data_IF_293352257708
#
_entry.id   IF_293352257708
#
_cell.length_a   1.000
_cell.length_b   1.000
_cell.length_c   1.000
_cell.angle_alpha   90.00
_cell.angle_beta   90.00
_cell.angle_gamma   90.00
#
_symmetry.space_group_name_H-M   'P 1'
#
loop_
_entity.id
_entity.type
_entity.pdbx_description
1 polymer ?
#
# COMPACT_ATOMS: atom_id res chain seq x y z
N UNK A 1 53.24 8.76 -21.58
CA UNK A 1 52.22 8.44 -22.40
C UNK A 1 51.13 7.29 -21.69
N UNK A 2 50.14 7.76 -21.06
CA UNK A 2 48.95 8.65 -20.95
C UNK A 2 47.65 8.22 -20.92
N UNK A 3 46.98 8.34 -19.85
CA UNK A 3 45.60 7.78 -19.05
C UNK A 3 45.03 8.72 -18.40
N UNK A 4 44.27 9.43 -19.05
CA UNK A 4 43.43 10.68 -18.26
C UNK A 4 42.20 9.84 -17.68
N UNK A 5 41.63 9.61 -16.63
CA UNK A 5 40.52 9.31 -16.26
C UNK A 5 39.67 10.33 -15.97
N UNK A 6 38.79 10.38 -17.27
CA UNK A 6 37.75 11.64 -17.11
C UNK A 6 36.70 11.33 -16.24
N UNK A 7 36.46 12.05 -14.94
CA UNK A 7 35.68 11.66 -14.28
C UNK A 7 34.32 12.89 -14.78
N UNK A 8 33.39 12.15 -14.86
CA UNK A 8 31.93 12.66 -15.07
C UNK A 8 31.41 12.80 -13.95
N UNK A 9 31.61 13.60 -13.16
CA UNK A 9 30.20 14.26 -12.08
C UNK A 9 28.90 14.41 -12.97
N UNK A 10 28.24 12.62 -12.51
CA UNK A 10 26.60 13.43 -12.98
C UNK A 10 25.84 14.07 -11.79
N UNK A 11 25.72 15.16 -12.79
CA UNK A 11 24.29 16.19 -11.37
C UNK A 11 23.05 15.74 -12.19
N UNK A 12 22.24 15.22 -10.76
CA UNK A 12 20.69 15.50 -10.79
C UNK A 12 19.91 16.32 -11.27
N UNK A 13 19.05 16.13 -11.96
CA UNK A 13 18.05 17.40 -12.11
C UNK A 13 17.48 17.42 -11.12
N UNK A 14 17.47 19.02 -10.48
CA UNK A 14 16.82 19.58 -9.26
C UNK A 14 15.62 19.63 -10.20
N UNK A 15 14.81 19.07 -9.34
CA UNK A 15 13.18 19.49 -9.53
C UNK A 15 12.67 21.08 -9.36
N UNK A 16 11.88 21.35 -10.18
CA UNK A 16 11.96 23.11 -9.16
C UNK A 16 11.05 23.28 -8.33
N UNK A 17 11.07 23.23 -7.45
CA UNK A 17 10.15 23.39 -5.98
C UNK A 17 8.46 23.64 -6.55
N UNK A 18 7.66 23.27 -6.54
CA UNK A 18 6.08 23.72 -6.70
C UNK A 18 5.56 24.39 -4.95
N UNK A 19 5.73 25.63 -5.80
CA UNK A 19 4.94 26.54 -4.58
C UNK A 19 3.79 26.47 -4.01
N UNK A 20 3.50 25.12 -4.29
CA UNK A 20 2.55 24.99 -3.59
C UNK A 20 2.00 24.57 -2.23
N UNK A 21 2.73 25.45 -1.20
CA UNK A 21 2.23 25.53 0.25
C UNK A 21 1.81 26.58 0.76
N UNK A 22 0.83 26.68 1.30
CA UNK A 22 -0.36 27.58 1.52
C UNK A 22 0.34 28.32 2.53
N UNK A 23 0.67 29.56 1.96
CA UNK A 23 1.67 30.94 3.09
C UNK A 23 1.26 32.10 2.18
N UNK A 24 -0.01 32.76 3.03
CA UNK A 24 -0.13 34.19 2.96
C UNK A 24 0.77 34.96 3.04
N UNK A 25 1.80 35.14 2.77
CA UNK A 25 2.84 36.41 2.78
C UNK A 25 2.34 37.36 1.76
N UNK A 26 1.55 38.19 1.98
CA UNK A 26 1.18 39.37 1.97
C UNK A 26 2.65 40.43 1.27
N UNK A 27 3.15 40.34 0.42
CA UNK A 27 4.18 41.28 -0.47
C UNK A 27 3.69 41.81 -0.55
N UNK A 28 3.61 43.22 -0.37
CA UNK A 28 3.28 44.94 -0.50
C UNK A 28 4.08 45.78 -2.14
N UNK A 29 4.06 44.36 -3.84
CA UNK A 29 4.90 44.87 -4.68
C UNK A 29 4.03 43.88 -5.36
N UNK A 30 2.77 44.13 -5.60
CA UNK A 30 1.90 44.01 -7.01
C UNK A 30 1.21 44.89 -7.66
N UNK A 31 2.05 46.36 -7.68
CA UNK A 31 1.86 47.44 -8.31
C UNK A 31 1.20 46.81 -9.96
N UNK A 32 -0.11 47.19 -10.73
CA UNK A 32 0.19 46.88 -12.28
C UNK A 32 0.03 45.85 -12.62
N UNK A 33 -0.60 44.51 -12.29
CA UNK A 33 -1.62 43.95 -12.92
C UNK A 33 -2.77 44.61 -13.63
N UNK A 34 -3.43 44.78 -14.44
CA UNK A 34 -4.50 44.99 -15.07
C UNK A 34 -5.77 44.43 -14.26
N UNK A 35 -6.21 45.51 -13.17
CA UNK A 35 -7.48 44.84 -12.15
C UNK A 35 -8.29 45.63 -13.10
N UNK A 36 -9.21 44.66 -14.52
CA UNK A 36 -10.05 45.00 -14.64
C UNK A 36 -11.35 44.93 -13.92
N UNK A 37 -11.46 44.26 -12.88
CA UNK A 37 -12.29 44.31 -11.19
C UNK A 37 -11.42 45.16 -10.47
N UNK A 38 -12.47 46.56 -10.03
CA UNK A 38 -12.19 47.82 -9.25
C UNK A 38 -12.23 46.55 -7.68
N UNK A 39 -11.07 46.62 -6.70
CA UNK A 39 -11.32 45.99 -5.32
C UNK A 39 -12.67 47.30 -4.57
N UNK A 40 -12.26 48.03 -4.85
CA UNK A 40 -13.79 49.10 -4.58
C UNK A 40 -14.53 49.16 -4.99
N UNK A 41 -15.43 48.81 -4.14
CA UNK A 41 -16.61 48.86 -4.38
C UNK A 41 -17.69 50.33 -4.77
N UNK A 42 -17.51 50.57 -6.47
CA UNK A 42 -17.90 51.63 -7.14
C UNK A 42 -19.79 51.83 -6.70
N UNK A 43 -20.17 52.98 -6.68
CA UNK A 43 -21.27 53.16 -6.96
C UNK A 43 -22.40 52.64 -7.80
N UNK A 44 -21.42 52.65 -9.22
CA UNK A 44 -21.87 51.82 -10.34
C UNK A 44 -22.20 50.14 -10.20
N UNK A 45 -21.18 49.41 -9.51
CA UNK A 45 -21.33 47.70 -9.07
C UNK A 45 -22.99 48.16 -7.94
N UNK A 46 -22.88 49.29 -7.09
CA UNK A 46 -24.33 48.82 -5.79
C UNK A 46 -24.92 49.30 -6.76
N UNK A 47 -24.87 50.20 -7.96
CA UNK A 47 -26.42 50.08 -8.88
C UNK A 47 -26.82 48.95 -9.81
N UNK A 48 -25.69 48.17 -10.25
CA UNK A 48 -26.31 47.11 -10.97
C UNK A 48 -26.22 45.59 -10.72
N UNK A 49 -26.00 45.78 -9.38
CA UNK A 49 -25.64 44.97 -8.16
C UNK A 49 -27.53 44.76 -8.04
N UNK A 50 -28.04 46.01 -7.59
CA UNK A 50 -29.42 46.02 -7.57
C UNK A 50 -30.61 45.89 -8.62
N UNK A 51 -30.15 44.99 -9.94
CA UNK A 51 -31.03 44.66 -10.71
C UNK A 51 -32.21 43.97 -10.11
N UNK A 52 -33.44 44.47 -10.12
CA UNK A 52 -35.03 43.58 -9.70
C UNK A 52 -35.49 42.43 -10.27
N UNK A 53 -34.78 42.29 -10.97
CA UNK A 53 -35.07 41.00 -12.32
C UNK A 53 -34.21 39.84 -12.09
N UNK A 54 -33.17 40.32 -11.56
CA UNK A 54 -31.87 39.19 -10.97
C UNK A 54 -32.72 38.19 -9.95
N UNK A 55 -33.15 38.48 -9.22
CA UNK A 55 -33.37 37.30 -8.07
C UNK A 55 -34.54 36.84 -8.72
N UNK A 56 -35.43 37.68 -9.50
CA UNK A 56 -36.37 36.84 -10.30
C UNK A 56 -36.21 35.52 -11.60
N UNK A 57 -34.98 36.09 -11.81
CA UNK A 57 -34.53 34.95 -12.87
C UNK A 57 -33.51 34.06 -12.23
N UNK A 58 -32.75 34.07 -11.02
CA UNK A 58 -32.37 33.07 -10.42
C UNK A 58 -33.53 32.44 -9.80
N UNK A 59 -34.25 32.35 -9.41
CA UNK A 59 -35.81 32.00 -9.21
C UNK A 59 -36.52 31.10 -10.02
N UNK A 60 -36.36 31.47 -11.15
CA UNK A 60 -37.01 31.08 -12.64
C UNK A 60 -35.73 29.96 -13.28
N UNK A 61 -34.59 29.58 -12.78
CA UNK A 61 -33.58 29.15 -13.73
C UNK A 61 -33.84 27.19 -12.70
N UNK A 62 -33.86 27.52 -11.51
CA UNK A 62 -34.24 26.41 -10.52
C UNK A 62 -32.92 25.77 -10.31
N UNK A 63 -32.22 24.87 -9.35
CA UNK A 63 -31.50 24.13 -9.22
C UNK A 63 -30.71 23.57 -10.79
N UNK A 64 -29.38 23.75 -11.44
CA UNK A 64 -28.99 23.40 -12.56
C UNK A 64 -28.78 22.36 -12.35
N UNK A 65 -29.73 21.21 -13.16
CA UNK A 65 -29.29 19.78 -12.92
C UNK A 65 -27.53 19.38 -13.91
N UNK A 66 -26.66 19.21 -13.43
CA UNK A 66 -25.36 18.57 -13.99
C UNK A 66 -25.27 17.56 -14.11
N UNK A 67 -25.43 16.87 -15.41
CA UNK A 67 -25.22 15.43 -15.54
C UNK A 67 -23.97 15.05 -15.15
N UNK A 68 -24.03 14.14 -14.48
CA UNK A 68 -22.70 13.82 -13.23
C UNK A 68 -22.59 12.49 -14.15
N UNK A 69 -22.34 12.52 -15.46
CA UNK A 69 -21.40 11.11 -16.17
C UNK A 69 -20.04 11.05 -16.37
N UNK A 70 -19.23 11.79 -14.96
CA UNK A 70 -18.10 11.71 -14.71
C UNK A 70 -18.01 10.14 -14.16
N UNK A 71 -17.46 9.47 -15.62
CA UNK A 71 -16.99 8.11 -14.97
C UNK A 71 -15.55 8.70 -14.21
N UNK A 72 -16.08 8.26 -12.90
CA UNK A 72 -14.37 8.58 -12.06
C UNK A 72 -13.84 7.32 -12.09
N UNK A 73 -12.69 8.27 -12.65
CA UNK A 73 -11.38 7.31 -13.36
C UNK A 73 -11.59 6.35 -11.86
N UNK A 74 -10.78 4.65 -12.38
CA UNK A 74 -10.42 3.72 -11.22
C UNK A 74 -9.25 4.44 -10.22
N UNK A 75 -8.42 5.36 -10.80
CA UNK A 75 -6.96 5.71 -10.16
C UNK A 75 -7.59 6.55 -8.86
N UNK A 76 -9.05 7.82 -9.51
CA UNK A 76 -9.40 8.69 -8.72
C UNK A 76 -9.94 8.02 -7.64
N UNK A 77 -10.90 7.31 -7.86
CA UNK A 77 -11.49 6.03 -6.64
C UNK A 77 -10.80 5.38 -6.12
N UNK A 78 -9.18 4.97 -5.93
CA UNK A 78 -8.13 4.87 -5.36
C UNK A 78 -7.63 5.56 -4.65
N UNK A 79 -7.22 6.79 -4.86
CA UNK A 79 -7.23 7.84 -3.79
C UNK A 79 -7.56 8.45 -3.27
N UNK A 80 -9.02 8.65 -3.61
CA UNK A 80 -10.10 8.87 -2.40
C UNK A 80 -10.12 7.96 -0.97
N UNK A 81 -9.78 6.54 -1.75
CA UNK A 81 -10.43 5.59 -0.67
C UNK A 81 -8.77 5.50 0.42
N UNK A 82 -7.58 5.88 -0.63
CA UNK A 82 -6.60 5.75 0.27
C UNK A 82 -6.66 6.78 1.28
N UNK A 83 -7.22 8.12 1.22
CA UNK A 83 -7.49 9.29 2.04
C UNK A 83 -7.75 8.55 3.30
N UNK A 84 -9.19 8.19 2.25
CA UNK A 84 -10.16 7.90 3.80
C UNK A 84 -9.49 6.83 4.74
N UNK A 85 -8.93 6.13 4.21
CA UNK A 85 -8.05 5.13 4.97
C UNK A 85 -7.22 6.20 5.89
N UNK A 86 -6.72 6.40 5.40
CA UNK A 86 -5.25 7.61 5.91
C UNK A 86 -5.72 8.08 7.32
N UNK A 87 -6.92 8.74 6.53
CA UNK A 87 -7.64 9.58 7.66
C UNK A 87 -8.08 8.77 9.14
N UNK A 88 -8.77 8.39 8.66
CA UNK A 88 -9.58 7.30 9.79
C UNK A 88 -8.12 6.61 10.63
N UNK A 89 -6.92 6.04 9.94
CA UNK A 89 -5.85 5.67 10.66
C UNK A 89 -5.27 7.12 11.47
N UNK A 90 -5.08 8.33 11.21
CA UNK A 90 -4.36 9.33 12.19
C UNK A 90 -5.66 9.71 12.74
N UNK A 91 -6.83 9.14 13.11
CA UNK A 91 -7.49 9.61 14.20
C UNK A 91 -7.98 8.49 14.93
N UNK A 92 -7.47 7.17 14.85
CA UNK A 92 -7.36 5.86 15.40
C UNK A 92 -6.08 5.95 16.41
N UNK A 93 -6.02 5.75 17.66
CA UNK A 93 -5.02 5.50 18.93
C UNK A 93 -4.93 3.64 18.48
N UNK A 94 -5.57 3.22 18.15
CA UNK A 94 -5.46 1.13 17.91
C UNK A 94 -4.80 1.24 16.95
N UNK A 95 -4.02 -0.32 16.82
CA UNK A 95 -3.40 -0.34 15.88
C UNK A 95 -3.80 -0.56 14.84
N UNK A 96 -3.74 -1.11 13.22
CA UNK A 96 -4.79 -0.78 12.10
C UNK A 96 -4.87 -3.16 12.16
N UNK A 97 -5.32 -3.46 11.99
CA UNK A 97 -5.98 -4.80 11.89
C UNK A 97 -5.40 -4.83 10.49
N UNK A 98 -5.06 -6.22 10.38
CA UNK A 98 -4.05 -6.92 8.54
C UNK A 98 -3.09 -5.44 8.76
N UNK A 99 -2.06 -5.07 9.42
CA UNK A 99 -0.84 -4.09 9.05
C UNK A 99 0.02 -4.52 10.08
N UNK A 100 1.24 -4.66 9.49
CA UNK A 100 2.39 -5.30 9.96
C UNK A 100 3.85 -5.02 8.94
N UNK A 101 4.75 -4.46 10.14
CA UNK A 101 6.28 -4.32 9.58
C UNK A 101 6.50 -5.41 8.73
N UNK A 102 7.59 -5.52 7.30
CA UNK A 102 7.52 -6.48 6.86
C UNK A 102 8.60 -7.72 7.59
N UNK A 103 9.06 -7.13 8.70
CA UNK A 103 9.73 -8.01 9.39
C UNK A 103 8.80 -8.96 10.18
N UNK A 104 8.17 -8.62 10.80
CA UNK A 104 7.17 -9.12 11.69
C UNK A 104 6.60 -10.16 10.74
N UNK A 105 5.88 -9.87 9.05
CA UNK A 105 5.53 -10.59 8.30
C UNK A 105 5.98 -11.93 8.30
N UNK A 106 7.04 -11.78 8.36
CA UNK A 106 8.18 -13.03 7.60
C UNK A 106 8.38 -13.58 9.43
N UNK A 107 8.19 -13.01 9.98
CA UNK A 107 8.36 -14.14 11.59
C UNK A 107 7.11 -14.60 11.64
N UNK A 108 6.05 -14.20 11.36
CA UNK A 108 4.77 -14.73 10.91
C UNK A 108 4.34 -15.92 10.03
N UNK A 109 4.97 -15.79 9.24
CA UNK A 109 5.15 -16.39 8.07
C UNK A 109 6.42 -18.18 8.37
N UNK A 110 7.26 -17.83 9.05
CA UNK A 110 8.11 -18.69 9.72
C UNK A 110 7.57 -19.28 10.28
N UNK A 111 6.61 -18.53 11.67
CA UNK A 111 5.95 -19.47 12.63
C UNK A 111 4.97 -19.84 11.76
N UNK A 112 3.79 -19.64 10.94
CA UNK A 112 2.86 -20.64 10.54
C UNK A 112 3.75 -22.05 9.64
N UNK A 113 4.71 -21.96 9.45
CA UNK A 113 5.56 -23.45 8.99
C UNK A 113 5.67 -24.35 10.01
N UNK A 114 5.81 -23.52 11.45
CA UNK A 114 5.12 -24.69 12.57
C UNK A 114 4.31 -24.98 13.05
N UNK A 115 2.96 -24.31 12.32
CA UNK A 115 1.78 -24.74 12.55
C UNK A 115 0.82 -25.96 11.83
N UNK A 116 0.04 -26.95 13.24
CA UNK A 116 0.03 -28.04 12.47
C UNK A 116 -1.74 -27.87 12.07
N UNK A 117 -2.55 -27.63 13.51
CA UNK A 117 -3.76 -27.61 13.67
C UNK A 117 -4.69 -25.96 12.94
N UNK A 118 -5.71 -26.23 12.58
CA UNK A 118 -6.80 -24.83 12.24
C UNK A 118 -6.29 -24.13 13.56
N UNK A 119 -6.80 -24.70 14.85
CA UNK A 119 -6.97 -23.53 16.13
C UNK A 119 -5.86 -22.84 16.44
N UNK A 120 -4.92 -23.85 16.09
CA UNK A 120 -2.86 -22.96 16.15
C UNK A 120 -3.08 -21.97 15.62
N UNK A 121 -3.52 -21.85 14.20
CA UNK A 121 -3.99 -21.10 13.25
C UNK A 121 -4.64 -19.57 13.56
N UNK A 122 -5.75 -19.75 13.90
CA UNK A 122 -6.64 -18.93 15.08
C UNK A 122 -5.69 -18.02 15.74
N UNK A 123 -5.38 -18.48 16.98
CA UNK A 123 -4.27 -17.98 18.00
C UNK A 123 -3.29 -17.67 17.68
N UNK A 124 -2.35 -17.87 16.73
CA UNK A 124 -1.28 -17.47 15.93
C UNK A 124 -2.03 -15.75 15.05
N UNK A 125 -3.07 -16.28 14.54
CA UNK A 125 -3.54 -14.85 13.62
C UNK A 125 -4.27 -13.52 14.48
N UNK A 126 -4.77 -13.89 15.55
CA UNK A 126 -5.30 -13.30 17.30
C UNK A 126 -3.56 -12.67 17.39
N UNK A 127 -2.39 -13.51 17.63
CA UNK A 127 -1.42 -12.73 18.83
C UNK A 127 -0.81 -11.79 17.45
N UNK A 128 -1.28 -11.57 16.36
CA UNK A 128 -0.32 -10.82 14.84
C UNK A 128 -1.75 -9.58 14.80
N UNK A 129 -2.74 -9.83 15.37
CA UNK A 129 -3.91 -9.06 15.27
C UNK A 129 -4.30 -9.11 13.30
N UNK A 130 -4.50 -10.00 12.56
CA UNK A 130 -4.81 -10.30 11.80
C UNK A 130 -6.07 -11.62 11.11
N UNK A 131 -6.49 -11.22 10.76
CA UNK A 131 -7.63 -12.03 9.81
C UNK A 131 -7.32 -13.12 9.48
N UNK A 132 -7.64 -14.05 9.84
CA UNK A 132 -7.75 -15.90 9.34
C UNK A 132 -7.90 -16.24 7.77
N UNK A 133 -8.54 -15.16 7.16
CA UNK A 133 -9.17 -14.86 5.67
C UNK A 133 -7.98 -14.49 5.39
N UNK A 134 -7.20 -13.20 5.76
CA UNK A 134 -6.15 -12.36 5.02
C UNK A 134 -5.16 -13.21 5.43
N UNK A 135 -5.29 -13.92 6.19
CA UNK A 135 -3.12 -15.24 6.12
C UNK A 135 -3.70 -16.07 5.34
N UNK A 136 -4.76 -16.41 5.28
CA UNK A 136 -5.16 -17.98 4.33
C UNK A 136 -4.66 -17.71 3.04
N UNK A 137 -5.03 -16.38 2.91
CA UNK A 137 -5.01 -15.51 1.10
C UNK A 137 -3.35 -15.70 0.66
N UNK A 138 -2.54 -14.35 1.67
CA UNK A 138 -1.33 -14.84 1.97
C UNK A 138 -0.29 -15.69 1.88
N UNK A 139 -0.95 -16.93 2.42
CA UNK A 139 0.32 -17.98 2.53
C UNK A 139 -0.53 -18.42 1.27
N UNK A 140 -1.16 -18.45 0.51
CA UNK A 140 -1.38 -19.10 -0.85
C UNK A 140 -0.28 -17.93 -2.24
N UNK A 141 -0.46 -16.94 -1.98
CA UNK A 141 1.05 -16.01 -3.20
C UNK A 141 2.16 -15.91 -2.19
N UNK A 142 2.50 -15.92 -0.78
CA UNK A 142 3.84 -15.47 -0.57
C UNK A 142 3.88 -17.16 0.47
N UNK A 143 5.03 -17.29 0.48
CA UNK A 143 6.28 -18.05 1.62
C UNK A 143 7.02 -17.61 1.74
N UNK A 144 7.82 -18.01 3.06
CA UNK A 144 9.43 -17.67 3.48
C UNK A 144 10.26 -19.19 2.74
N UNK A 145 11.24 -18.75 2.60
CA UNK A 145 12.58 -19.83 2.25
C UNK A 145 13.13 -20.46 3.47
N UNK A 146 13.12 -21.78 3.60
CA UNK A 146 13.48 -22.52 4.74
C UNK A 146 15.17 -23.10 4.11
N UNK A 147 15.98 -23.21 5.15
CA UNK A 147 17.07 -24.09 5.21
C UNK A 147 17.20 -25.63 4.66
N UNK A 148 17.16 -26.34 3.86
CA UNK A 148 17.16 -27.70 3.34
C UNK A 148 17.85 -28.16 4.54
N UNK A 149 17.10 -28.93 5.35
CA UNK A 149 18.07 -30.44 6.30
C UNK A 149 19.35 -30.67 5.31
N UNK A 150 20.21 -30.82 5.76
CA UNK A 150 21.44 -31.64 5.32
C UNK A 150 22.12 -31.16 4.45
N UNK A 151 22.07 -29.79 4.21
CA UNK A 151 22.66 -28.67 3.17
C UNK A 151 24.06 -28.36 3.32
N UNK A 152 24.09 -28.56 4.96
CA UNK A 152 25.37 -28.01 5.16
C UNK A 152 26.88 -28.08 4.95
N UNK A 153 27.10 -27.51 4.04
CA UNK A 153 28.56 -27.60 3.57
C UNK A 153 29.62 -26.62 4.37
N UNK A 154 30.44 -27.52 4.97
CA UNK A 154 31.68 -26.20 5.23
C UNK A 154 32.80 -25.98 4.37
N UNK A 155 32.59 -24.79 3.51
CA UNK A 155 34.09 -24.35 2.40
C UNK A 155 35.50 -23.77 3.46
N UNK A 156 36.83 -24.27 3.29
CA UNK A 156 37.73 -23.82 4.06
C UNK A 156 37.93 -22.79 2.38
N UNK A 157 38.00 -21.50 3.09
CA UNK A 157 38.74 -20.71 1.53
C UNK A 157 40.32 -20.79 1.91
N UNK A 158 40.78 -20.23 0.79
CA UNK A 158 41.93 -20.81 0.62
C UNK A 158 42.86 -19.48 1.68
N UNK A 159 41.99 -18.17 2.22
CA UNK A 159 42.82 -17.68 2.76
C UNK A 159 43.03 -18.10 4.89
N UNK A 160 42.27 -19.69 4.67
CA UNK A 160 42.33 -20.30 5.92
C UNK A 160 40.76 -20.17 7.03
N UNK A 161 40.03 -19.19 6.32
CA UNK A 161 38.83 -18.76 6.98
C UNK A 161 37.89 -19.73 6.55
N UNK A 162 36.55 -20.54 7.75
CA UNK A 162 35.82 -21.26 7.55
C UNK A 162 34.83 -20.15 7.07
N UNK A 163 34.19 -21.02 5.87
CA UNK A 163 32.65 -20.08 5.42
C UNK A 163 31.48 -21.58 5.42
N UNK A 164 30.59 -21.46 6.01
CA UNK A 164 29.21 -22.36 5.73
C UNK A 164 28.31 -21.57 5.22
N UNK A 165 28.16 -23.17 4.17
CA UNK A 165 27.04 -22.85 3.12
C UNK A 165 25.85 -23.40 2.93
N UNK A 166 24.90 -23.23 3.44
CA UNK A 166 23.39 -24.05 3.19
C UNK A 166 22.34 -23.60 2.16
N UNK A 167 22.35 -24.61 1.40
CA UNK A 167 20.94 -24.49 0.31
C UNK A 167 19.36 -23.87 1.07
N UNK A 168 19.39 -22.82 0.20
CA UNK A 168 17.94 -22.17 0.90
C UNK A 168 16.89 -22.82 -0.52
N UNK A 169 15.77 -23.59 0.44
CA UNK A 169 14.46 -24.31 -0.45
C UNK A 169 13.23 -23.68 0.28
N UNK A 170 11.85 -23.79 -0.91
CA UNK A 170 10.81 -23.60 -0.53
C UNK A 170 10.42 -24.61 -0.24
N UNK A 171 9.88 -24.78 1.27
CA UNK A 171 9.02 -25.35 1.87
C UNK A 171 7.65 -25.48 1.84
N UNK A 172 6.27 -26.16 1.10
CA UNK A 172 4.89 -25.54 1.57
C UNK A 172 4.75 -26.78 2.65
N UNK A 173 4.43 -26.05 3.86
CA UNK A 173 3.28 -27.36 4.91
C UNK A 173 2.15 -26.33 4.68
N UNK A 174 1.49 -27.65 3.87
CA UNK A 174 0.30 -27.54 3.93
C UNK A 174 -0.37 -28.53 4.55
N UNK A 175 -1.24 -27.60 5.29
CA UNK A 175 -1.87 -28.38 6.59
C UNK A 175 -2.68 -29.37 6.23
N UNK A 176 -2.06 -30.32 6.50
CA UNK A 176 -2.34 -31.70 6.10
C UNK A 176 -4.27 -31.80 6.42
N UNK A 177 -4.61 -31.68 5.17
CA UNK A 177 -6.22 -32.48 5.45
C UNK A 177 -5.87 -33.65 5.43
N UNK A 178 -5.42 -34.39 6.59
CA UNK A 178 -6.05 -35.84 6.55
C UNK A 178 -7.42 -35.87 6.15
N UNK A 179 -8.00 -35.93 5.09
CA UNK A 179 -9.19 -37.00 5.00
C UNK A 179 -9.10 -37.58 3.59
N UNK A 180 -8.68 -38.32 3.47
CA UNK A 180 -8.34 -38.66 2.22
C UNK A 180 -7.38 -39.95 1.81
N UNK A 181 -7.24 -41.50 2.83
CA UNK A 181 -6.40 -42.44 2.34
C UNK A 181 -6.35 -43.49 4.18
N UNK A 182 -7.78 -43.81 4.22
CA UNK A 182 -7.88 -45.28 4.94
C UNK A 182 -9.11 -45.95 4.04
N UNK A 183 -8.55 -46.00 3.23
CA UNK A 183 -9.26 -47.56 2.32
C UNK A 183 -9.06 -48.06 1.22
N UNK A 184 -7.54 -48.75 1.58
CA UNK A 184 -7.50 -50.39 0.62
C UNK A 184 -6.42 -51.44 1.64
N UNK A 185 -7.49 -52.17 2.26
CA UNK A 185 -7.15 -53.34 2.99
C UNK A 185 -7.18 -53.95 1.54
N UNK A 186 -5.83 -54.94 1.16
CA UNK A 186 -7.11 -55.82 -0.07
C UNK A 186 -6.97 -57.49 1.13
N UNK A 187 -8.24 -57.46 1.07
CA UNK A 187 -8.59 -59.00 1.72
C UNK A 187 -7.58 -60.00 0.96
N UNK A 188 -6.86 -60.87 1.42
CA UNK A 188 -6.18 -61.94 1.29
C UNK A 188 -7.48 -63.16 1.05
N UNK A 189 -8.41 -63.80 0.00
CA UNK A 189 -8.87 -64.90 -0.01
C UNK A 189 -8.04 -65.87 0.20
N UNK A 190 -8.17 -67.15 1.11
CA UNK A 190 -7.76 -68.20 1.53
C UNK A 190 -8.67 -69.06 1.37
N UNK A 191 -8.49 -70.30 0.34
CA UNK A 191 -9.31 -70.91 -0.30
C UNK A 191 -8.94 -72.00 0.73
N UNK A 192 -9.65 -73.38 1.31
CA UNK A 192 -9.68 -74.79 1.64
C UNK A 192 -10.35 -75.10 0.13
#
# INVERSE_FOLDING_TARGET
MGGASSKISRKFPSKPTQSWAGARTDTANQTLRNATASELKDSAIEKDARDPHFMQKLSQLGPVHVDHHMVTDTHMKNILRSRDVSEQQASSHTPTRNRMLAGMLFDLLEQRKSVRSKDELSKLADRYDIDLDVMERLAAFTNTPSIVEGSRRKLLEDDGQERFTMLAGWEDNALENTTKSASNTPQKLSTP
#
